data_IF_637994526790
#
_entry.id   IF_637994526790
#
_cell.length_a   1.000
_cell.length_b   1.000
_cell.length_c   1.000
_cell.angle_alpha   90.00
_cell.angle_beta   90.00
_cell.angle_gamma   90.00
#
_symmetry.space_group_name_H-M   'P 1'
#
loop_
_entity.id
_entity.type
_entity.pdbx_description
1 polymer ?
#
# COMPACT_ATOMS: atom_id res chain seq x y z
N UNK A 1 3.80 0.86 20.36
CA UNK A 1 2.59 1.91 19.49
C UNK A 1 3.36 3.08 18.91
N UNK A 2 3.64 4.15 19.77
CA UNK A 2 4.86 4.74 19.47
C UNK A 2 5.91 5.08 19.43
N UNK A 3 6.49 4.64 20.13
CA UNK A 3 8.04 3.95 20.29
C UNK A 3 8.59 2.93 19.36
N UNK A 4 7.64 2.20 18.69
CA UNK A 4 8.06 1.78 17.68
C UNK A 4 7.96 2.06 16.61
N UNK A 5 6.80 2.75 16.42
CA UNK A 5 7.25 3.61 14.95
C UNK A 5 8.31 4.82 15.03
N UNK A 6 8.41 5.22 16.29
CA UNK A 6 10.12 5.97 16.32
C UNK A 6 11.45 5.01 16.66
N UNK A 7 10.77 3.88 16.46
CA UNK A 7 12.54 2.86 16.50
C UNK A 7 12.49 2.13 14.95
N UNK A 8 11.41 2.51 14.57
CA UNK A 8 11.43 2.09 12.82
C UNK A 8 11.75 3.05 11.96
N UNK A 9 11.63 4.50 12.79
CA UNK A 9 12.00 6.04 12.24
C UNK A 9 10.88 6.10 11.47
N UNK A 10 10.01 5.72 11.52
CA UNK A 10 8.60 5.87 10.87
C UNK A 10 8.08 7.73 11.29
N UNK A 11 8.42 7.76 12.45
CA UNK A 11 7.80 9.22 13.15
C UNK A 11 9.29 9.86 13.84
N UNK A 12 9.11 11.36 14.61
CA UNK A 12 9.89 11.75 15.01
C UNK A 12 9.36 12.33 15.91
N UNK A 13 9.56 13.42 16.86
CA UNK A 13 9.35 14.41 17.83
C UNK A 13 9.14 15.49 16.87
N UNK A 14 8.70 16.52 17.06
CA UNK A 14 8.47 17.54 16.27
C UNK A 14 8.36 18.80 17.55
N UNK A 15 8.32 20.25 16.43
CA UNK A 15 7.56 21.30 17.06
C UNK A 15 7.34 22.23 15.48
N UNK A 16 5.87 21.67 15.47
CA UNK A 16 5.25 22.21 14.39
C UNK A 16 3.95 23.06 14.45
N UNK A 17 4.19 24.05 13.61
CA UNK A 17 2.27 24.86 14.24
C UNK A 17 1.23 23.89 14.01
N UNK A 18 1.08 23.15 13.04
CA UNK A 18 -0.04 21.96 12.85
C UNK A 18 -0.15 20.87 13.75
N UNK A 19 -0.93 20.71 14.16
CA UNK A 19 -1.61 19.13 14.81
C UNK A 19 -3.14 18.57 14.30
N UNK A 20 -2.91 17.31 14.00
CA UNK A 20 -4.66 16.69 13.64
C UNK A 20 -4.22 15.51 14.96
N UNK A 21 -5.80 15.35 15.65
CA UNK A 21 -6.07 14.66 16.87
C UNK A 21 -5.82 12.97 15.94
N UNK A 22 -5.09 12.10 17.20
CA UNK A 22 -5.53 10.89 16.69
C UNK A 22 -6.22 10.20 17.12
N UNK A 23 -6.57 9.29 16.20
CA UNK A 23 -8.04 8.19 16.50
C UNK A 23 -7.73 6.90 16.72
N UNK A 24 -8.13 6.34 17.76
CA UNK A 24 -7.61 4.72 17.70
C UNK A 24 -8.27 3.63 16.95
N UNK A 25 -8.40 3.43 16.31
CA UNK A 25 -9.03 2.05 15.61
C UNK A 25 -8.63 0.87 15.81
N UNK A 26 -9.63 -0.08 16.28
CA UNK A 26 -9.32 -1.41 16.84
C UNK A 26 -9.09 -2.53 15.70
N UNK A 27 -8.47 -3.43 15.23
CA UNK A 27 -8.37 -4.16 14.39
C UNK A 27 -9.65 -5.45 14.76
N UNK A 28 -10.02 -6.25 13.75
CA UNK A 28 -10.72 -7.51 13.55
C UNK A 28 -10.25 -8.46 14.52
N UNK A 29 -8.59 -8.39 14.56
CA UNK A 29 -7.70 -9.66 15.31
C UNK A 29 -7.61 -8.95 16.88
N UNK A 30 -7.73 -7.61 17.11
CA UNK A 30 -8.05 -6.65 18.27
C UNK A 30 -7.20 -6.23 18.43
N UNK A 31 -5.87 -5.85 17.67
CA UNK A 31 -4.87 -5.21 17.87
C UNK A 31 -5.68 -3.36 17.57
N UNK A 32 -4.43 -2.38 18.33
CA UNK A 32 -4.91 -0.98 18.38
C UNK A 32 -4.02 -0.71 17.27
N UNK A 33 -4.52 0.32 16.02
CA UNK A 33 -3.60 0.92 15.35
C UNK A 33 -3.68 2.64 15.43
N UNK A 34 -2.66 3.14 15.83
CA UNK A 34 -2.55 4.75 15.61
C UNK A 34 -2.83 4.95 14.41
N UNK A 35 -4.00 5.82 14.01
CA UNK A 35 -4.73 6.36 12.96
C UNK A 35 -4.67 8.53 13.72
N UNK A 36 -4.26 8.84 12.18
CA UNK A 36 -4.32 10.65 12.38
C UNK A 36 -5.61 10.59 11.81
N UNK A 37 -6.35 11.59 12.03
CA UNK A 37 -7.36 11.86 11.62
C UNK A 37 -7.30 13.40 10.95
N UNK A 38 -6.74 13.48 9.50
CA UNK A 38 -6.61 14.47 8.18
C UNK A 38 -7.71 14.76 7.76
N UNK A 39 -8.82 14.84 8.16
CA UNK A 39 -10.28 14.94 7.67
C UNK A 39 -9.84 16.77 7.36
N UNK A 40 -9.45 17.62 8.46
CA UNK A 40 -9.57 19.00 7.90
C UNK A 40 -8.20 18.91 7.24
N UNK A 41 -6.95 18.54 6.98
CA UNK A 41 -5.73 18.41 5.94
C UNK A 41 -6.41 17.94 4.46
N UNK A 42 -7.20 17.28 4.43
CA UNK A 42 -7.61 16.99 3.71
C UNK A 42 -8.49 17.91 2.88
N UNK A 43 -9.78 18.27 3.51
CA UNK A 43 -10.62 19.33 3.05
C UNK A 43 -10.13 20.65 2.23
N UNK A 44 -8.57 21.15 3.01
CA UNK A 44 -7.82 22.12 2.33
C UNK A 44 -6.63 21.76 1.48
N UNK A 45 -6.33 20.14 1.28
CA UNK A 45 -5.49 20.06 0.33
C UNK A 45 -6.52 19.98 -0.97
N UNK A 46 -5.44 20.22 -2.27
CA UNK A 46 -6.26 20.51 -3.13
C UNK A 46 -6.59 19.58 -3.89
N UNK A 47 -7.71 19.09 -5.08
CA UNK A 47 -7.81 17.89 -5.51
C UNK A 47 -6.86 17.31 -6.63
N UNK A 48 -6.51 16.50 -6.82
CA UNK A 48 -5.24 15.42 -7.69
C UNK A 48 -6.26 15.10 -8.75
N UNK A 49 -6.00 15.23 -9.71
CA UNK A 49 -6.49 14.40 -10.65
C UNK A 49 -6.13 12.88 -10.18
N UNK A 50 -6.29 11.72 -10.01
CA UNK A 50 -6.13 10.57 -9.74
C UNK A 50 -6.22 9.87 -11.21
N UNK A 51 -4.70 9.15 -10.96
CA UNK A 51 -4.73 8.03 -12.36
C UNK A 51 -5.31 6.53 -11.72
N UNK A 52 -5.72 6.49 -10.23
CA UNK A 52 -5.97 5.45 -9.73
C UNK A 52 -7.00 4.73 -11.11
N UNK A 53 -7.46 3.50 -11.70
CA UNK A 53 -7.94 2.92 -12.29
C UNK A 53 -9.49 2.95 -11.68
N UNK A 54 -10.66 3.05 -12.12
CA UNK A 54 -12.16 3.25 -12.07
C UNK A 54 -12.50 1.61 -11.57
N UNK A 55 -13.07 1.33 -10.16
CA UNK A 55 -13.23 0.09 -10.04
C UNK A 55 -14.47 -0.83 -10.90
N UNK A 56 -14.92 -0.14 -11.09
CA UNK A 56 -16.29 -0.63 -12.04
C UNK A 56 -15.05 -1.62 -13.31
N UNK A 57 -14.28 -0.61 -14.09
CA UNK A 57 -13.60 -0.98 -15.34
C UNK A 57 -12.40 -1.70 -14.69
N UNK A 58 -12.14 -2.11 -13.41
CA UNK A 58 -10.92 -3.22 -12.81
C UNK A 58 -11.92 -4.10 -12.96
N UNK A 59 -12.97 -4.39 -12.48
CA UNK A 59 -14.11 -5.31 -12.31
C UNK A 59 -14.47 -6.14 -13.84
N UNK A 60 -14.47 -5.45 -14.67
CA UNK A 60 -14.84 -5.96 -15.69
C UNK A 60 -13.61 -6.56 -16.59
N UNK A 61 -12.75 -5.58 -16.07
CA UNK A 61 -11.56 -6.12 -16.55
C UNK A 61 -11.00 -7.68 -16.48
N UNK A 62 -11.18 -7.54 -14.65
CA UNK A 62 -11.09 -9.13 -13.92
C UNK A 62 -12.12 -10.48 -14.65
N UNK A 63 -13.28 -9.92 -14.67
CA UNK A 63 -14.43 -10.67 -15.14
C UNK A 63 -14.15 -11.27 -16.44
N UNK A 64 -14.05 -10.65 -17.43
CA UNK A 64 -13.55 -10.99 -18.79
C UNK A 64 -11.84 -11.66 -19.06
N UNK A 65 -11.39 -11.97 -17.76
CA UNK A 65 -10.38 -13.14 -17.66
C UNK A 65 -10.79 -14.24 -16.74
N UNK A 66 -11.81 -14.24 -16.24
CA UNK A 66 -12.53 -15.15 -15.27
C UNK A 66 -12.29 -16.74 -15.35
N UNK A 67 -12.08 -17.40 -16.29
CA UNK A 67 -12.05 -18.91 -16.89
C UNK A 67 -10.10 -19.12 -16.18
N UNK A 68 -9.35 -18.06 -15.72
CA UNK A 68 -7.98 -18.09 -15.82
C UNK A 68 -7.82 -18.59 -14.46
N UNK A 69 -6.59 -18.87 -14.35
CA UNK A 69 -5.44 -18.95 -12.76
C UNK A 69 -5.28 -17.29 -12.62
N UNK A 70 -5.45 -17.21 -11.09
CA UNK A 70 -5.10 -15.68 -10.77
C UNK A 70 -4.05 -15.49 -9.54
N UNK A 71 -3.55 -14.94 -8.96
CA UNK A 71 -3.07 -14.51 -7.87
C UNK A 71 -3.07 -12.91 -7.77
N UNK A 72 -2.84 -12.72 -6.29
CA UNK A 72 -3.22 -11.63 -5.72
C UNK A 72 -1.97 -11.59 -4.71
N UNK A 73 -1.16 -10.60 -5.30
CA UNK A 73 0.26 -10.13 -4.22
C UNK A 73 -0.43 -8.92 -4.03
N UNK A 74 -0.58 -8.41 -2.08
CA UNK A 74 -0.84 -7.41 -1.51
C UNK A 74 0.71 -7.10 -0.90
N UNK A 75 0.98 -5.52 -1.19
CA UNK A 75 2.31 -4.85 -1.03
C UNK A 75 1.87 -4.18 0.48
N UNK A 76 2.66 -5.07 1.68
CA UNK A 76 2.84 -4.59 2.49
C UNK A 76 3.73 -3.20 2.94
N UNK A 77 2.59 -2.76 4.18
CA UNK A 77 2.40 -0.98 4.37
C UNK A 77 3.31 -0.04 3.65
N UNK A 78 2.97 -0.26 2.38
CA UNK A 78 3.34 0.77 1.40
C UNK A 78 3.41 2.17 1.47
N UNK A 79 2.59 2.28 2.52
CA UNK A 79 2.63 4.13 2.89
C UNK A 79 3.73 4.12 3.27
N UNK A 80 4.41 3.09 4.58
CA UNK A 80 5.38 3.62 5.31
C UNK A 80 6.88 3.36 4.85
N UNK A 81 6.54 2.50 3.42
CA UNK A 81 7.59 2.36 2.64
C UNK A 81 8.07 3.69 1.93
N UNK A 82 7.41 4.57 1.50
CA UNK A 82 7.34 6.40 0.58
C UNK A 82 7.95 6.88 1.64
N UNK A 83 9.38 7.89 1.55
CA UNK A 83 9.86 8.77 2.37
C UNK A 83 8.70 9.61 2.58
N UNK A 84 8.91 11.13 3.17
CA UNK A 84 8.54 12.06 3.03
C UNK A 84 9.27 12.58 2.95
N UNK A 85 9.08 13.91 2.01
CA UNK A 85 10.03 14.73 2.02
C UNK A 85 9.98 15.90 3.19
N UNK A 86 11.31 16.52 3.74
CA UNK A 86 11.24 17.63 5.12
C UNK A 86 10.18 18.37 5.45
N UNK A 87 10.34 18.85 4.00
CA UNK A 87 9.15 20.26 3.90
C UNK A 87 7.96 20.09 4.47
N UNK A 88 7.33 19.07 4.21
CA UNK A 88 6.02 18.39 4.02
C UNK A 88 5.79 18.14 5.21
N UNK A 89 6.83 17.21 6.16
CA UNK A 89 6.38 16.64 7.37
C UNK A 89 5.83 17.85 8.32
N UNK A 90 5.88 19.18 8.68
CA UNK A 90 5.33 19.31 9.66
C UNK A 90 3.61 19.85 9.28
N UNK A 91 2.73 19.54 8.33
CA UNK A 91 1.57 19.67 8.05
C UNK A 91 1.14 18.19 8.96
N UNK A 92 1.61 16.96 8.73
CA UNK A 92 1.42 15.89 9.39
C UNK A 92 1.51 15.31 10.93
N UNK A 93 1.93 16.55 11.31
CA UNK A 93 2.25 16.64 13.23
C UNK A 93 0.83 16.28 13.86
N UNK A 94 1.18 15.73 15.15
CA UNK A 94 -0.10 14.76 16.03
C UNK A 94 0.47 14.88 17.48
N UNK A 95 -0.48 14.71 18.57
CA UNK A 95 -0.01 15.18 20.02
C UNK A 95 -0.62 13.56 20.54
N UNK A 96 0.94 12.94 21.04
CA UNK A 96 0.32 11.83 21.87
C UNK A 96 1.54 11.90 23.43
N UNK A 97 0.61 11.40 24.21
CA UNK A 97 0.78 12.05 25.97
C UNK A 97 2.07 13.47 25.81
N UNK A 98 0.85 14.09 25.71
CA UNK A 98 1.56 16.17 25.24
C UNK A 98 3.24 16.14 24.79
N UNK A 99 3.40 14.93 23.83
CA UNK A 99 4.99 15.05 22.83
C UNK A 99 3.84 15.23 21.64
N UNK A 100 4.34 16.34 21.05
CA UNK A 100 4.00 16.23 19.88
C UNK A 100 4.98 15.26 18.55
N UNK A 101 4.73 14.83 17.72
CA UNK A 101 5.34 14.14 16.38
C UNK A 101 4.65 14.25 15.17
N UNK A 102 5.76 14.20 14.28
CA UNK A 102 5.39 13.70 12.57
C UNK A 102 5.86 12.45 12.37
N UNK A 103 5.16 12.29 11.07
CA UNK A 103 5.61 11.09 10.25
C UNK A 103 7.07 11.70 8.78
N UNK A 104 7.71 10.39 9.03
CA UNK A 104 8.79 10.77 8.26
C UNK A 104 8.48 10.12 6.89
N UNK A 105 7.85 9.40 6.93
CA UNK A 105 6.86 8.19 5.53
C UNK A 105 5.49 8.71 5.35
N UNK A 106 5.50 8.41 4.51
CA UNK A 106 3.59 8.87 4.05
C UNK A 106 2.55 8.12 5.10
N UNK A 107 1.43 9.33 5.24
CA UNK A 107 0.93 8.50 6.35
C UNK A 107 -0.21 8.27 5.71
N UNK A 108 -0.81 7.32 6.78
CA UNK A 108 -2.15 6.96 6.72
C UNK A 108 -2.97 7.48 6.80
N UNK A 109 -4.48 8.10 6.27
CA UNK A 109 -5.79 9.11 5.89
C UNK A 109 -5.63 10.14 5.39
N UNK A 110 -4.25 10.41 4.81
CA UNK A 110 -3.90 11.86 3.90
C UNK A 110 -4.47 11.61 2.57
N UNK A 111 -5.46 12.06 1.91
CA UNK A 111 -6.00 11.39 0.51
C UNK A 111 -4.68 11.48 -0.60
N UNK A 112 -4.17 11.90 -0.50
CA UNK A 112 -2.79 11.72 -1.44
C UNK A 112 -1.93 10.38 -1.06
N UNK A 113 -2.40 9.92 -0.27
CA UNK A 113 -1.30 8.90 -0.14
C UNK A 113 -1.48 7.85 -0.76
N UNK A 114 -2.50 7.67 -1.02
CA UNK A 114 -3.15 6.00 -1.91
C UNK A 114 -2.56 6.53 -3.68
N UNK A 115 -2.95 7.83 -4.03
CA UNK A 115 -2.61 8.13 -5.16
C UNK A 115 -1.24 8.20 -5.49
N UNK A 116 -0.11 8.45 -4.95
CA UNK A 116 1.41 8.30 -4.86
C UNK A 116 1.69 7.37 -4.37
N UNK A 117 1.27 6.20 -3.97
CA UNK A 117 1.62 4.58 -3.98
C UNK A 117 1.09 4.16 -5.31
N UNK A 118 0.15 4.41 -6.02
CA UNK A 118 -0.47 3.78 -7.02
C UNK A 118 0.21 3.95 -7.89
N UNK A 119 1.22 5.50 -8.37
CA UNK A 119 1.93 5.85 -9.57
C UNK A 119 3.22 5.46 -9.51
N UNK A 120 3.53 5.38 -7.83
CA UNK A 120 5.28 4.74 -7.58
C UNK A 120 5.39 3.24 -8.22
N UNK A 121 4.05 2.47 -7.63
CA UNK A 121 4.33 1.33 -8.33
C UNK A 121 4.08 1.00 -9.16
N UNK A 122 2.55 1.96 -9.90
CA UNK A 122 3.12 1.46 -11.53
C UNK A 122 4.09 1.56 -12.26
N UNK A 123 5.05 2.97 -11.90
CA UNK A 123 6.44 3.26 -12.39
C UNK A 123 7.35 2.29 -12.67
N UNK A 124 6.75 1.55 -11.20
CA UNK A 124 7.66 0.51 -10.96
C UNK A 124 7.48 -0.58 -12.07
N UNK A 125 6.64 -0.81 -12.22
CA UNK A 125 5.87 -1.70 -12.80
C UNK A 125 6.30 -1.86 -14.35
N UNK A 126 6.06 -0.71 -14.71
CA UNK A 126 6.39 0.00 -16.57
C UNK A 126 7.69 -0.18 -16.72
N UNK A 127 8.47 0.23 -15.79
CA UNK A 127 9.86 0.27 -15.84
C UNK A 127 10.60 -1.52 -15.74
N UNK A 128 10.24 -2.14 -15.14
CA UNK A 128 10.77 -3.46 -15.09
C UNK A 128 9.76 -4.39 -16.26
N UNK A 129 9.19 -3.71 -16.98
CA UNK A 129 8.69 -4.28 -17.81
C UNK A 129 7.64 -5.44 -17.86
N UNK A 130 6.69 -5.21 -16.73
CA UNK A 130 5.91 -6.06 -15.66
C UNK A 130 5.00 -6.24 -16.79
N UNK A 131 4.40 -7.76 -17.07
CA UNK A 131 3.21 -8.73 -18.02
C UNK A 131 2.13 -7.91 -17.85
N UNK A 132 1.04 -8.12 -18.33
CA UNK A 132 -0.24 -8.21 -17.98
C UNK A 132 -0.61 -8.67 -16.49
N UNK A 133 -1.47 -7.23 -15.95
CA UNK A 133 -1.72 -7.11 -14.34
C UNK A 133 -2.92 -6.41 -14.40
N UNK A 134 -3.55 -6.23 -13.16
CA UNK A 134 -4.39 -5.22 -12.91
C UNK A 134 -3.91 -4.61 -11.57
N UNK A 135 -3.54 -3.51 -11.40
CA UNK A 135 -2.98 -2.84 -10.35
C UNK A 135 -4.41 -2.09 -9.19
N UNK A 136 -4.59 -1.87 -8.30
CA UNK A 136 -5.42 -1.39 -7.02
C UNK A 136 -5.09 -0.84 -5.85
N UNK A 137 -3.93 0.44 -6.19
CA UNK A 137 -3.03 1.15 -5.27
C UNK A 137 -2.16 -0.16 -4.76
N UNK A 138 -2.04 -0.84 -3.70
CA UNK A 138 -1.33 -1.60 -3.42
C UNK A 138 -1.47 -3.13 -3.45
N UNK A 139 -2.69 -3.51 -4.29
CA UNK A 139 -3.05 -4.72 -4.39
C UNK A 139 -3.01 -4.73 -6.16
N UNK A 140 -1.94 -5.88 -6.45
CA UNK A 140 -1.70 -6.36 -7.67
C UNK A 140 -2.67 -7.98 -8.00
N UNK A 141 -3.24 -7.87 -8.73
CA UNK A 141 -3.77 -8.87 -9.34
C UNK A 141 -2.85 -9.52 -10.76
N UNK A 142 -2.48 -10.76 -11.19
CA UNK A 142 -1.19 -11.38 -12.27
C UNK A 142 -2.83 -12.36 -12.35
N UNK A 143 -2.47 -13.06 -13.84
CA UNK A 143 -3.07 -14.04 -14.37
C UNK A 143 -2.47 -14.94 -15.63
N UNK A 144 -3.10 -16.23 -15.46
CA UNK A 144 -2.36 -16.88 -16.80
C UNK A 144 -3.26 -17.87 -17.56
N UNK A 145 -3.34 -18.14 -18.47
CA UNK A 145 -4.11 -19.73 -18.69
C UNK A 145 -3.48 -20.92 -17.92
N UNK A 146 -2.25 -21.05 -17.77
CA UNK A 146 -1.90 -22.04 -16.90
C UNK A 146 -1.84 -21.61 -15.07
N UNK A 147 -1.22 -22.77 -14.25
CA UNK A 147 -0.91 -22.18 -12.94
C UNK A 147 0.45 -22.11 -13.07
N UNK A 148 1.17 -22.31 -14.22
CA UNK A 148 2.99 -22.38 -13.73
C UNK A 148 2.89 -20.98 -14.12
N UNK A 149 2.12 -20.53 -16.10
CA UNK A 149 2.21 -19.12 -16.59
C UNK A 149 2.04 -17.58 -15.13
N UNK A 150 0.71 -17.88 -15.08
CA UNK A 150 0.45 -17.29 -13.56
C UNK A 150 1.41 -17.17 -12.61
N UNK A 151 2.12 -18.10 -12.24
CA UNK A 151 3.23 -18.37 -11.25
C UNK A 151 4.52 -17.54 -11.65
N UNK A 152 5.35 -18.01 -12.79
CA UNK A 152 6.41 -16.87 -13.36
C UNK A 152 6.12 -15.40 -13.57
N UNK A 153 4.68 -15.05 -14.06
CA UNK A 153 4.05 -13.45 -13.96
C UNK A 153 4.35 -13.12 -12.61
N UNK A 154 3.60 -13.39 -11.76
CA UNK A 154 4.08 -13.57 -10.10
C UNK A 154 5.23 -13.02 -9.60
N UNK A 155 6.07 -14.33 -9.97
CA UNK A 155 7.50 -13.80 -9.36
C UNK A 155 8.34 -13.01 -9.98
N UNK A 156 7.95 -12.29 -11.58
CA UNK A 156 8.59 -11.55 -12.26
C UNK A 156 8.07 -9.89 -11.43
N UNK A 157 6.92 -9.65 -11.62
CA UNK A 157 6.43 -8.62 -10.54
C UNK A 157 6.97 -8.73 -9.19
N UNK A 158 7.00 -9.65 -8.44
CA UNK A 158 7.65 -9.40 -6.99
C UNK A 158 9.11 -8.79 -6.94
N UNK A 159 9.58 -9.78 -7.87
CA UNK A 159 10.92 -9.17 -8.00
C UNK A 159 11.37 -7.64 -8.40
N UNK A 160 10.37 -7.25 -9.24
CA UNK A 160 10.71 -5.52 -9.67
C UNK A 160 10.17 -5.14 -8.47
N UNK A 161 9.25 -5.19 -7.87
CA UNK A 161 8.84 -4.55 -6.76
C UNK A 161 9.98 -4.74 -5.76
N UNK A 162 10.37 -5.91 -5.17
CA UNK A 162 11.38 -5.98 -4.67
C UNK A 162 12.52 -5.28 -4.81
N UNK A 163 13.21 -5.10 -5.98
CA UNK A 163 14.26 -4.22 -6.25
C UNK A 163 13.84 -2.54 -6.44
N UNK A 164 13.08 -2.19 -6.35
CA UNK A 164 11.72 -0.91 -6.22
C UNK A 164 11.90 -0.47 -4.97
N UNK A 165 12.43 -1.35 -3.73
CA UNK A 165 12.47 -1.18 -2.47
C UNK A 165 10.70 -1.30 -1.61
N UNK A 166 9.98 -1.67 -2.52
CA UNK A 166 8.33 -1.95 -1.80
C UNK A 166 8.79 -3.98 -0.68
N UNK A 167 7.97 -3.70 0.14
CA UNK A 167 7.89 -5.08 0.94
C UNK A 167 6.26 -5.67 0.68
N UNK A 168 6.66 -6.86 0.79
CA UNK A 168 5.70 -8.07 -0.01
C UNK A 168 4.99 -8.64 1.02
N UNK A 169 3.65 -8.98 0.92
CA UNK A 169 3.32 -9.74 2.23
C UNK A 169 2.97 -10.79 1.07
N UNK A 170 2.17 -11.97 1.99
CA UNK A 170 2.23 -13.45 2.02
C UNK A 170 1.28 -13.07 0.75
N UNK A 171 1.16 -13.69 -0.03
CA UNK A 171 0.56 -13.78 -1.82
C UNK A 171 -0.72 -14.50 -1.08
N UNK A 172 -1.52 -14.62 -1.94
CA UNK A 172 -2.73 -15.82 -2.33
C UNK A 172 -2.90 -15.90 -3.93
N UNK A 173 -3.47 -17.16 -3.93
CA UNK A 173 -3.25 -18.01 -5.00
C UNK A 173 -5.49 -18.31 -5.05
N UNK A 174 -5.91 -17.98 -6.78
CA UNK A 174 -7.04 -18.53 -6.62
C UNK A 174 -6.86 -18.87 -7.86
N UNK A 175 -7.21 -20.47 -7.68
CA UNK A 175 -8.09 -20.95 -9.16
C UNK A 175 -9.20 -21.05 -9.91
N UNK A 176 -9.10 -21.29 -10.66
CA UNK A 176 -10.28 -22.05 -11.73
C UNK A 176 -11.22 -22.18 -10.90
N UNK A 177 -12.23 -22.03 -10.82
CA UNK A 177 -13.34 -22.50 -9.94
C UNK A 177 -13.59 -22.21 -8.68
N UNK A 178 -12.79 -21.34 -8.25
CA UNK A 178 -13.12 -20.46 -7.24
C UNK A 178 -12.33 -20.18 -5.51
N UNK A 179 -11.43 -21.87 -5.84
CA UNK A 179 -10.58 -22.29 -4.58
C UNK A 179 -9.67 -21.15 -3.97
N UNK A 180 -9.75 -20.57 -2.99
CA UNK A 180 -8.28 -20.14 -2.80
C UNK A 180 -7.41 -20.93 -2.28
N UNK A 181 -6.09 -20.96 -2.76
CA UNK A 181 -5.26 -21.69 -2.31
C UNK A 181 -3.82 -20.62 -1.95
N UNK A 182 -2.68 -20.99 -0.40
CA UNK A 182 -1.85 -20.22 -0.12
C UNK A 182 -0.93 -20.23 -0.74
N UNK A 183 0.15 -19.22 -0.97
CA UNK A 183 0.68 -19.55 -2.43
C UNK A 183 2.17 -19.93 -0.95
N UNK A 184 3.17 -20.42 -1.49
CA UNK A 184 4.32 -21.31 -0.68
C UNK A 184 4.82 -20.69 0.14
N UNK A 185 4.81 -21.06 1.35
CA UNK A 185 5.84 -20.22 2.87
C UNK A 185 7.41 -20.51 1.73
N UNK A 186 8.13 -19.36 1.21
CA UNK A 186 9.01 -19.21 1.34
C UNK A 186 10.00 -17.96 2.35
N UNK A 187 10.34 -18.74 3.71
CA UNK A 187 10.87 -17.77 4.38
C UNK A 187 11.69 -17.23 3.94
N UNK A 188 11.93 -15.36 3.74
CA UNK A 188 13.01 -14.66 3.79
C UNK A 188 13.33 -13.98 5.30
N UNK A 189 14.21 -14.44 5.74
CA UNK A 189 15.31 -13.51 7.16
C UNK A 189 15.39 -12.50 6.61
#
# INVERSE_FOLDING_TARGET
MIQELESQGAVSKTHSPFNSPIMPVRKSDGEWRLTVDYRGLNEVTPSLSAAVPDMLELQCELESKAERWYATIDIANVFFSIPLAAECRPQFAFTWRAVQYTWKRLPQGWKYSPIICHGLIQAALEKGEALEHLQYINDIIVWGNTAMEMFEKGEKIIQILLEAGFAIKKSKVKVPGGKMARWMESDSH
#
